data_IF_334657010419
#
_entry.id   IF_334657010419
#
_cell.length_a   1.000
_cell.length_b   1.000
_cell.length_c   1.000
_cell.angle_alpha   90.00
_cell.angle_beta   90.00
_cell.angle_gamma   90.00
#
_symmetry.space_group_name_H-M   'P 1'
#
loop_
_entity.id
_entity.type
_entity.pdbx_description
1 polymer ?
#
# COMPACT_ATOMS: atom_id res chain seq x y z
N UNK A 1 -12.02 9.44 10.60
CA UNK A 1 -11.87 10.19 11.67
C UNK A 1 -10.59 9.75 11.87
N UNK A 2 -9.62 8.98 12.24
CA UNK A 2 -8.13 9.01 12.32
C UNK A 2 -7.31 9.85 11.35
N UNK A 3 -7.56 9.68 10.11
CA UNK A 3 -6.78 10.43 9.08
C UNK A 3 -6.96 11.50 8.64
N UNK A 4 -8.14 12.39 9.66
CA UNK A 4 -8.53 14.12 10.04
C UNK A 4 -7.62 14.38 11.15
N UNK A 5 -7.89 13.37 12.17
CA UNK A 5 -7.45 13.41 13.53
C UNK A 5 -5.79 13.88 13.83
N UNK A 6 -4.70 12.92 12.64
CA UNK A 6 -3.70 13.19 12.55
C UNK A 6 -2.89 14.09 11.83
N UNK A 7 -3.63 14.21 10.75
CA UNK A 7 -3.35 15.37 10.16
C UNK A 7 -2.99 16.63 10.38
N UNK A 8 -3.70 17.35 11.00
CA UNK A 8 -4.14 18.59 12.25
C UNK A 8 -2.47 18.97 12.88
N UNK A 9 -1.88 17.58 13.45
CA UNK A 9 -0.92 17.66 14.06
C UNK A 9 0.27 17.18 13.92
N UNK A 10 0.60 16.81 12.99
CA UNK A 10 2.00 16.12 12.33
C UNK A 10 2.32 17.39 10.90
N UNK A 11 3.04 18.05 11.07
CA UNK A 11 3.14 18.83 9.80
C UNK A 11 4.54 17.98 8.69
N UNK A 12 4.13 18.34 7.97
CA UNK A 12 4.79 18.04 6.64
C UNK A 12 5.31 16.51 6.56
N UNK A 13 3.92 15.42 7.37
CA UNK A 13 3.66 14.18 6.84
C UNK A 13 3.22 13.66 5.43
N UNK A 14 3.62 12.87 4.79
CA UNK A 14 3.31 12.32 3.56
C UNK A 14 2.42 10.94 3.43
N UNK A 15 1.14 10.95 3.40
CA UNK A 15 0.17 9.93 3.64
C UNK A 15 -0.36 8.98 2.63
N UNK A 16 0.05 7.62 3.47
CA UNK A 16 0.21 6.19 2.57
C UNK A 16 -1.01 5.77 1.89
N UNK A 17 -1.52 6.48 2.07
CA UNK A 17 -3.21 5.57 2.03
C UNK A 17 -4.58 6.44 1.21
N UNK A 18 -4.96 5.86 0.21
CA UNK A 18 -5.24 6.81 -0.91
C UNK A 18 -6.80 7.00 -0.46
N UNK A 19 -7.43 7.80 -0.22
CA UNK A 19 -9.00 8.07 0.81
C UNK A 19 -9.52 7.20 0.57
N UNK A 20 -9.74 6.86 1.32
CA UNK A 20 -11.54 5.78 1.37
C UNK A 20 -12.45 6.56 1.45
N UNK A 21 -13.53 5.80 0.17
CA UNK A 21 -14.43 6.76 0.10
C UNK A 21 -15.34 6.59 1.75
N UNK A 22 -15.38 7.87 2.30
CA UNK A 22 -16.70 8.53 3.28
C UNK A 22 -17.00 7.00 3.70
N UNK A 23 -16.76 6.44 4.85
CA UNK A 23 -17.48 5.75 6.01
C UNK A 23 -17.72 6.67 7.28
N UNK A 24 -18.98 7.70 7.11
CA UNK A 24 -19.18 8.59 8.08
C UNK A 24 -20.94 8.41 8.14
N UNK A 25 -21.06 7.28 8.60
CA UNK A 25 -22.25 6.79 8.52
C UNK A 25 -22.50 5.65 9.11
N UNK A 26 -21.54 5.03 10.17
CA UNK A 26 -22.19 3.87 10.67
C UNK A 26 -22.34 4.32 12.13
N UNK A 27 -23.18 5.12 12.58
CA UNK A 27 -24.41 5.01 13.75
C UNK A 27 -25.36 5.72 13.31
N UNK A 28 -26.00 5.22 12.78
CA UNK A 28 -27.61 5.62 12.28
C UNK A 28 -28.84 4.10 12.19
N UNK A 29 -28.74 3.41 13.03
CA UNK A 29 -29.70 2.32 13.05
C UNK A 29 -31.13 2.81 13.57
N UNK A 30 -31.87 3.44 12.88
CA UNK A 30 -33.22 4.63 12.48
C UNK A 30 -33.76 4.49 11.83
N UNK A 31 -34.38 3.95 10.60
CA UNK A 31 -35.82 3.93 10.08
C UNK A 31 -35.98 2.61 8.91
N UNK A 32 -37.39 2.59 8.65
CA UNK A 32 -37.63 0.90 8.73
C UNK A 32 -38.02 0.57 6.68
N UNK A 33 -37.89 -0.29 6.49
CA UNK A 33 -38.50 -1.11 5.80
C UNK A 33 -38.08 -0.51 4.31
N UNK A 34 -36.80 -1.23 3.54
CA UNK A 34 -37.25 -1.46 1.95
C UNK A 34 -36.75 -3.17 1.36
N UNK A 35 -38.16 -3.66 1.19
CA UNK A 35 -38.06 -4.75 1.12
C UNK A 35 -37.31 -4.77 -0.36
N UNK A 36 -36.55 -6.52 -0.24
CA UNK A 36 -36.25 -6.79 -1.26
C UNK A 36 -36.67 -7.61 -2.47
N UNK A 37 -36.43 -7.89 -3.84
CA UNK A 37 -37.82 -8.19 -4.58
C UNK A 37 -36.68 -9.64 -4.71
N UNK A 38 -37.59 -10.61 -5.53
CA UNK A 38 -37.62 -12.18 -5.65
C UNK A 38 -36.54 -12.75 -6.34
N UNK A 39 -36.10 -13.86 -6.18
CA UNK A 39 -35.14 -14.31 -7.00
C UNK A 39 -35.55 -15.35 -8.42
N UNK A 40 -35.73 -14.49 -9.50
CA UNK A 40 -36.37 -14.86 -10.47
C UNK A 40 -34.79 -15.77 -11.54
N UNK A 41 -34.48 -16.98 -11.85
CA UNK A 41 -34.30 -17.95 -12.90
C UNK A 41 -33.60 -17.25 -13.52
N UNK A 42 -32.14 -17.73 -13.08
CA UNK A 42 -31.05 -18.13 -14.14
C UNK A 42 -31.47 -18.86 -15.29
N UNK A 43 -31.84 -17.60 -17.03
CA UNK A 43 -31.57 -18.63 -17.76
C UNK A 43 -30.33 -18.59 -18.38
N UNK A 44 -29.81 -19.40 -19.35
CA UNK A 44 -28.18 -19.62 -19.88
C UNK A 44 -27.99 -19.14 -20.91
N UNK A 45 -27.24 -18.59 -20.69
CA UNK A 45 -26.44 -17.50 -22.26
C UNK A 45 -26.01 -18.55 -23.43
N UNK A 46 -26.70 -17.70 -24.82
CA UNK A 46 -26.88 -18.75 -25.89
C UNK A 46 -25.15 -18.88 -26.19
N UNK A 47 -24.58 -20.28 -27.27
CA UNK A 47 -23.74 -20.57 -27.54
C UNK A 47 -22.67 -19.20 -28.39
N UNK A 48 -21.88 -19.78 -28.14
CA UNK A 48 -20.28 -18.23 -28.69
C UNK A 48 -20.36 -19.01 -30.29
N UNK A 49 -20.01 -18.30 -31.07
CA UNK A 49 -19.42 -18.66 -32.56
C UNK A 49 -18.32 -18.71 -32.43
N UNK A 50 -17.81 -20.06 -33.14
CA UNK A 50 -16.25 -20.28 -33.56
C UNK A 50 -15.56 -19.49 -34.10
N UNK A 51 -14.26 -19.44 -33.29
CA UNK A 51 -12.61 -18.41 -33.35
C UNK A 51 -12.11 -18.93 -34.37
N UNK A 52 -11.92 -18.24 -35.23
CA UNK A 52 -10.60 -19.08 -36.17
C UNK A 52 -9.35 -19.02 -35.73
N UNK A 53 -8.71 -20.42 -36.08
CA UNK A 53 -8.17 -21.11 -35.69
C UNK A 53 -7.16 -20.09 -36.23
N UNK A 54 -5.39 -19.90 -35.15
CA UNK A 54 -4.23 -18.76 -35.85
C UNK A 54 -3.36 -19.62 -36.31
N UNK A 55 -3.12 -19.29 -37.22
CA UNK A 55 -2.21 -19.61 -38.47
C UNK A 55 -0.82 -20.10 -38.34
N UNK A 56 0.03 -21.70 -37.93
CA UNK A 56 1.37 -21.81 -37.57
C UNK A 56 1.81 -21.49 -38.25
N UNK A 57 3.11 -20.04 -38.13
CA UNK A 57 4.28 -19.83 -39.06
C UNK A 57 5.38 -20.48 -37.75
N UNK A 58 6.02 -20.74 -39.32
CA UNK A 58 7.40 -21.74 -39.02
C UNK A 58 8.57 -21.03 -38.28
N UNK A 59 9.71 -21.29 -37.69
CA UNK A 59 10.86 -20.77 -37.09
C UNK A 59 11.47 -19.56 -38.38
N UNK A 60 11.19 -18.27 -38.03
CA UNK A 60 12.18 -17.06 -39.04
C UNK A 60 12.85 -17.20 -38.00
N UNK A 61 14.25 -17.42 -38.58
CA UNK A 61 15.58 -16.56 -37.47
C UNK A 61 15.43 -14.94 -37.07
N UNK A 62 15.26 -14.58 -35.84
CA UNK A 62 15.44 -13.08 -35.93
C UNK A 62 17.14 -12.76 -36.23
N UNK A 63 17.06 -11.61 -37.21
CA UNK A 63 18.33 -10.57 -37.92
C UNK A 63 19.10 -10.60 -36.22
N UNK A 64 20.17 -10.49 -36.16
CA UNK A 64 21.54 -10.16 -35.37
C UNK A 64 21.45 -8.83 -35.27
N UNK A 65 20.79 -7.72 -34.54
CA UNK A 65 20.83 -6.56 -34.55
C UNK A 65 22.25 -5.96 -34.06
N UNK A 66 23.12 -5.08 -34.87
CA UNK A 66 24.36 -4.42 -34.58
C UNK A 66 24.21 -3.62 -33.30
N UNK A 67 24.69 -4.45 -31.99
CA UNK A 67 25.49 -3.24 -31.21
C UNK A 67 26.37 -2.36 -31.25
N UNK A 68 25.71 -1.13 -31.44
CA UNK A 68 26.10 0.25 -31.10
C UNK A 68 26.41 0.18 -29.77
N UNK A 69 27.33 0.56 -29.23
CA UNK A 69 27.49 0.83 -27.73
C UNK A 69 27.20 2.43 -27.55
N UNK A 70 26.02 3.37 -26.82
CA UNK A 70 26.70 3.92 -26.25
C UNK A 70 27.21 4.22 -25.39
N UNK A 71 28.36 5.16 -25.34
CA UNK A 71 29.41 5.21 -24.49
C UNK A 71 28.76 5.66 -22.72
N UNK A 72 29.48 5.51 -21.69
CA UNK A 72 28.88 5.70 -20.61
C UNK A 72 28.74 6.71 -20.19
N UNK A 73 27.57 6.37 -18.77
CA UNK A 73 26.83 7.14 -18.43
C UNK A 73 25.34 7.13 -17.21
N UNK A 74 24.56 7.11 -18.70
CA UNK A 74 22.83 6.79 -18.27
C UNK A 74 22.92 5.30 -18.01
N UNK A 75 22.96 4.85 -16.65
CA UNK A 75 23.12 3.50 -16.22
C UNK A 75 21.14 3.51 -15.88
N UNK A 76 20.40 4.23 -16.84
CA UNK A 76 18.53 3.42 -16.92
C UNK A 76 19.15 2.13 -17.22
N UNK A 77 18.31 1.24 -16.41
CA UNK A 77 18.48 -0.27 -16.62
C UNK A 77 17.22 -0.43 -18.10
N UNK A 78 18.19 -1.30 -18.46
CA UNK A 78 18.45 -1.78 -20.35
C UNK A 78 16.72 -1.87 -20.33
N UNK A 79 15.76 -2.31 -19.33
CA UNK A 79 14.64 -3.38 -19.32
C UNK A 79 13.95 -1.70 -19.32
N UNK A 80 14.18 -0.71 -18.83
CA UNK A 80 13.27 0.03 -18.67
C UNK A 80 12.80 0.96 -19.93
N UNK A 81 14.04 0.97 -20.88
CA UNK A 81 14.01 1.64 -21.98
C UNK A 81 13.33 0.94 -23.30
N UNK A 82 12.90 -0.83 -22.81
CA UNK A 82 12.42 -1.39 -23.84
C UNK A 82 10.77 -1.99 -23.47
N UNK A 83 10.79 -1.27 -22.57
CA UNK A 83 9.03 -1.25 -22.22
C UNK A 83 8.38 -0.48 -23.33
N UNK A 84 7.14 -1.24 -23.69
CA UNK A 84 6.28 -0.85 -24.15
C UNK A 84 5.14 0.64 -23.66
N UNK A 85 4.81 0.96 -24.50
CA UNK A 85 3.43 2.38 -23.97
C UNK A 85 2.62 1.81 -22.70
N UNK A 86 1.82 0.97 -23.28
CA UNK A 86 1.33 0.44 -22.05
C UNK A 86 1.85 -0.38 -20.85
N UNK A 87 2.89 -0.86 -21.34
CA UNK A 87 3.75 -1.24 -19.91
C UNK A 87 4.47 -0.02 -19.34
N UNK A 88 4.50 0.91 -19.90
CA UNK A 88 4.36 2.53 -19.16
C UNK A 88 3.40 2.99 -18.41
N UNK A 89 2.69 2.84 -19.03
CA UNK A 89 1.35 3.39 -18.34
C UNK A 89 1.00 2.77 -16.80
N UNK A 90 0.73 0.86 -17.06
CA UNK A 90 0.90 0.21 -15.97
C UNK A 90 1.62 1.20 -14.59
N UNK A 91 2.58 1.52 -15.30
CA UNK A 91 3.89 1.68 -13.56
C UNK A 91 3.48 3.11 -13.64
N UNK A 92 2.76 3.73 -14.32
CA UNK A 92 3.22 5.14 -13.92
C UNK A 92 2.44 5.58 -12.45
N UNK A 93 1.40 4.71 -11.92
CA UNK A 93 1.11 5.36 -10.78
C UNK A 93 2.25 4.65 -9.67
N UNK A 94 2.91 3.84 -10.11
CA UNK A 94 4.00 2.74 -9.04
C UNK A 94 5.04 3.94 -8.67
N UNK A 95 5.37 4.36 -10.07
CA UNK A 95 6.31 5.11 -10.75
C UNK A 95 5.91 6.64 -9.57
N UNK A 96 4.91 7.65 -9.28
CA UNK A 96 4.48 8.15 -8.61
C UNK A 96 4.59 8.04 -7.31
N UNK A 97 4.08 7.33 -6.88
CA UNK A 97 4.06 7.00 -5.48
C UNK A 97 5.34 6.61 -4.47
N UNK A 98 6.30 6.04 -5.54
CA UNK A 98 7.39 5.95 -5.18
C UNK A 98 8.15 7.03 -4.98
N UNK A 99 7.91 8.26 -6.03
CA UNK A 99 8.81 9.37 -6.13
C UNK A 99 8.57 10.21 -4.89
N UNK A 100 7.48 10.17 -4.28
CA UNK A 100 6.35 10.60 -3.48
C UNK A 100 6.75 9.92 -2.16
N UNK A 101 7.31 8.78 -1.73
CA UNK A 101 8.01 8.03 -0.60
C UNK A 101 9.48 8.67 -0.93
N UNK A 102 9.66 8.85 -1.89
CA UNK A 102 11.63 8.74 -1.66
C UNK A 102 11.83 10.44 -1.23
N UNK A 103 11.00 11.50 -1.99
CA UNK A 103 10.85 12.98 -1.68
C UNK A 103 10.21 13.55 0.14
N UNK A 104 9.84 11.98 0.25
CA UNK A 104 9.02 12.48 2.19
C UNK A 104 10.08 12.01 3.01
N UNK A 105 10.78 13.11 4.16
CA UNK A 105 11.22 12.59 5.25
C UNK A 105 10.31 11.96 5.79
N UNK A 106 9.14 12.35 6.32
CA UNK A 106 8.69 11.74 7.43
C UNK A 106 7.32 10.83 6.44
N UNK A 107 7.34 10.00 7.10
CA UNK A 107 6.04 9.44 6.58
C UNK A 107 4.64 8.68 7.35
N UNK A 108 3.93 9.13 7.18
CA UNK A 108 2.66 8.72 8.04
C UNK A 108 1.50 7.57 7.82
N UNK A 109 1.66 6.88 8.83
CA UNK A 109 0.47 5.45 7.46
C UNK A 109 -0.73 5.53 9.00
N UNK A 110 -1.48 5.83 8.44
CA UNK A 110 -2.90 5.12 9.18
C UNK A 110 -2.79 3.81 9.18
N UNK A 111 -3.35 2.50 10.24
CA UNK A 111 -3.45 1.27 10.37
C UNK A 111 -4.55 0.87 11.41
N UNK A 112 -5.74 0.61 10.44
CA UNK A 112 -6.58 -0.02 11.35
C UNK A 112 -6.75 -1.40 11.06
N UNK A 113 -6.48 -2.17 12.33
CA UNK A 113 -6.49 -3.36 12.49
C UNK A 113 -7.89 -4.28 11.89
N UNK A 114 -8.33 -4.97 11.05
CA UNK A 114 -9.39 -5.46 10.62
C UNK A 114 -8.81 -6.84 10.30
N UNK A 115 -9.43 -8.17 11.40
CA UNK A 115 -9.72 -9.10 11.24
C UNK A 115 -7.58 -9.50 11.51
N UNK A 116 -7.42 -8.85 12.70
CA UNK A 116 -5.83 -9.10 12.95
C UNK A 116 -4.69 -8.69 11.92
N UNK A 117 -4.86 -8.22 10.64
CA UNK A 117 -4.59 -7.70 9.69
C UNK A 117 -4.45 -6.19 9.45
N UNK A 118 -3.61 -6.01 8.51
CA UNK A 118 -3.77 -4.95 7.35
C UNK A 118 -5.07 -4.92 6.69
N UNK A 119 -5.64 -3.62 6.09
CA UNK A 119 -6.51 -3.27 5.25
C UNK A 119 -5.83 -3.66 3.69
N UNK A 120 -6.87 -4.28 3.04
CA UNK A 120 -6.39 -4.75 1.42
C UNK A 120 -5.81 -3.77 0.36
N UNK A 121 -6.63 -2.46 0.68
CA UNK A 121 -5.63 -1.04 0.18
C UNK A 121 -4.40 -0.89 0.54
N UNK A 122 -4.33 -0.57 1.69
CA UNK A 122 -2.86 -0.29 2.55
C UNK A 122 -1.67 -1.54 1.81
N UNK A 123 -1.84 -3.25 2.06
CA UNK A 123 -1.48 -3.97 1.13
C UNK A 123 -0.80 -3.62 -0.51
N UNK A 124 -2.20 -3.58 -0.96
CA UNK A 124 -1.95 -2.95 -2.43
C UNK A 124 -0.93 -1.69 -2.46
N UNK A 125 -1.01 -0.86 -1.91
CA UNK A 125 0.06 0.59 -1.55
C UNK A 125 1.30 0.28 -1.45
N UNK A 126 1.65 -1.22 -0.26
CA UNK A 126 2.86 -1.83 -0.33
C UNK A 126 3.24 -2.39 -1.32
N UNK A 127 2.21 -3.17 -1.88
CA UNK A 127 3.23 -3.75 -3.42
C UNK A 127 3.05 -2.80 -4.30
N UNK A 128 2.99 -1.50 -4.81
CA UNK A 128 2.90 -0.70 -5.31
C UNK A 128 4.68 0.12 -5.01
N UNK A 129 4.80 0.24 -3.81
CA UNK A 129 5.89 0.89 -3.18
C UNK A 129 7.31 -0.21 -3.38
N UNK A 130 7.15 -1.74 -3.01
CA UNK A 130 8.26 -2.53 -2.66
C UNK A 130 8.46 -2.71 -4.34
N UNK A 131 9.68 -1.93 -4.06
CA UNK A 131 10.01 -2.19 -6.11
C UNK A 131 11.32 -2.53 -6.08
N UNK A 132 12.09 -4.05 -6.19
CA UNK A 132 13.27 -3.96 -6.49
C UNK A 132 14.10 -3.38 -7.82
N UNK A 133 15.61 -3.11 -7.19
CA UNK A 133 16.27 -2.07 -7.69
C UNK A 133 15.91 -0.66 -7.60
N UNK A 134 14.65 -0.27 -6.90
CA UNK A 134 14.44 1.31 -6.86
C UNK A 134 14.14 1.56 -5.03
N UNK A 135 13.52 0.70 -4.69
CA UNK A 135 13.63 0.95 -2.90
C UNK A 135 13.73 -0.35 -2.25
N UNK A 136 14.26 -0.98 -3.17
CA UNK A 136 15.26 -2.37 -2.06
C UNK A 136 16.02 -3.11 -3.07
N UNK A 137 17.16 -3.73 -2.92
CA UNK A 137 17.79 -4.55 -4.03
C UNK A 137 17.65 -5.83 -3.15
N UNK A 138 18.42 -6.62 -4.02
CA UNK A 138 19.09 -8.12 -3.62
C UNK A 138 20.51 -8.02 -3.65
N UNK A 139 21.07 -8.63 -2.32
CA UNK A 139 22.32 -8.96 -2.68
C UNK A 139 22.58 -9.85 -2.03
N UNK A 140 23.96 -10.60 -2.04
CA UNK A 140 24.40 -12.35 -1.80
C UNK A 140 24.23 -12.35 -0.32
N UNK A 141 23.99 -11.33 0.53
CA UNK A 141 23.60 -11.43 2.09
C UNK A 141 22.09 -11.67 2.51
N UNK A 142 21.55 -11.24 1.64
CA UNK A 142 20.13 -10.68 1.55
C UNK A 142 19.33 -9.52 0.93
N UNK A 143 18.14 -9.12 1.17
CA UNK A 143 18.23 -7.61 0.66
C UNK A 143 18.27 -7.09 1.31
N UNK A 144 18.53 -5.22 0.71
CA UNK A 144 18.95 -4.36 1.61
C UNK A 144 17.67 -3.54 1.10
N UNK A 145 16.84 -2.14 1.91
CA UNK A 145 16.99 -1.70 1.55
C UNK A 145 17.41 -0.09 0.92
N UNK A 146 16.51 1.13 0.26
CA UNK A 146 17.37 1.96 -0.38
C UNK A 146 16.71 3.37 0.09
N UNK A 147 15.48 3.41 1.21
CA UNK A 147 15.16 4.27 1.58
C UNK A 147 15.69 4.39 3.10
N UNK A 148 16.68 5.01 2.76
CA UNK A 148 17.30 5.52 4.59
C UNK A 148 17.05 6.79 4.83
N UNK A 149 17.21 7.13 6.33
CA UNK A 149 17.25 8.23 6.93
C UNK A 149 15.97 8.71 7.04
N UNK A 150 14.97 8.26 6.89
CA UNK A 150 13.42 8.70 7.13
C UNK A 150 13.03 7.47 8.13
N UNK A 151 11.90 8.64 8.66
CA UNK A 151 11.12 8.35 9.84
C UNK A 151 9.88 7.92 9.27
N UNK A 152 9.21 6.64 10.34
CA UNK A 152 8.17 6.39 9.70
C UNK A 152 6.72 6.57 11.18
N UNK A 153 5.68 7.05 11.05
CA UNK A 153 4.75 7.25 11.81
C UNK A 153 3.51 6.04 11.94
N UNK A 154 3.30 5.44 12.53
CA UNK A 154 2.36 4.44 12.30
C UNK A 154 0.73 4.52 13.31
N UNK A 155 -0.14 5.29 12.84
CA UNK A 155 -1.36 5.53 13.65
C UNK A 155 -1.86 4.11 13.70
N UNK A 156 -1.93 3.63 14.44
CA UNK A 156 -2.90 2.48 14.60
C UNK A 156 -3.95 2.47 15.01
N UNK A 157 -4.92 1.80 14.84
CA UNK A 157 -6.65 1.66 15.73
C UNK A 157 -7.19 0.51 15.47
N UNK A 158 -7.76 0.37 16.61
CA UNK A 158 -8.01 -1.22 16.80
C UNK A 158 -9.09 -1.14 17.96
N UNK A 159 -10.09 -2.19 17.71
CA UNK A 159 -11.40 -2.19 18.04
C UNK A 159 -11.18 -2.85 19.52
N UNK A 160 -10.52 -3.91 19.23
CA UNK A 160 -10.12 -5.23 20.83
C UNK A 160 -8.22 -5.67 20.58
N UNK A 161 -8.13 -5.70 19.39
CA UNK A 161 -6.42 -5.90 19.71
C UNK A 161 -5.92 -5.02 20.23
N UNK A 162 -4.87 -5.60 21.20
CA UNK A 162 -4.04 -4.50 21.54
C UNK A 162 -2.61 -4.60 20.90
N UNK A 163 -2.19 -3.50 20.88
CA UNK A 163 -1.10 -3.22 19.98
C UNK A 163 0.13 -3.97 21.06
N UNK A 164 1.09 -5.06 19.85
CA UNK A 164 2.53 -5.55 20.42
C UNK A 164 1.20 -6.64 20.69
N UNK A 165 0.46 -7.08 21.30
CA UNK A 165 -0.33 -8.37 21.95
C UNK A 165 0.24 -9.94 20.55
N UNK A 166 0.14 -11.01 21.02
CA UNK A 166 0.62 -12.36 19.96
C UNK A 166 -0.52 -12.14 19.31
N UNK A 167 -1.61 -11.12 19.12
CA UNK A 167 -2.67 -11.36 18.03
C UNK A 167 -2.35 -10.23 16.83
N UNK A 168 -1.52 -9.25 17.23
CA UNK A 168 -1.30 -8.17 16.40
C UNK A 168 -0.48 -8.33 14.98
N UNK A 169 -0.95 -8.76 14.69
CA UNK A 169 -0.07 -9.43 13.17
C UNK A 169 0.05 -8.00 12.17
N UNK A 170 -0.86 -7.34 12.51
CA UNK A 170 -0.48 -6.07 11.53
C UNK A 170 0.44 -4.75 11.61
N UNK A 171 0.64 -4.85 12.73
CA UNK A 171 1.64 -3.92 13.43
C UNK A 171 3.03 -4.20 13.11
N UNK A 172 3.15 -5.64 13.46
CA UNK A 172 4.63 -6.72 13.08
C UNK A 172 4.99 -6.32 11.15
N UNK A 173 3.90 -6.79 10.62
CA UNK A 173 3.82 -6.93 9.29
C UNK A 173 4.59 -5.51 8.56
N UNK A 174 3.92 -4.33 9.26
CA UNK A 174 4.55 -2.77 8.39
C UNK A 174 5.59 -2.60 9.60
N UNK A 175 6.06 -2.70 10.07
CA UNK A 175 7.98 -2.60 10.97
C UNK A 175 8.36 -3.86 10.08
N UNK A 176 8.05 -4.95 9.57
CA UNK A 176 8.99 -5.92 8.65
C UNK A 176 8.86 -5.24 7.42
N UNK A 177 7.82 -4.57 6.93
CA UNK A 177 7.91 -4.43 4.99
C UNK A 177 8.64 -3.16 5.41
N UNK A 178 8.30 -2.22 6.40
CA UNK A 178 9.00 -1.01 6.37
C UNK A 178 10.56 -0.78 6.55
N UNK A 179 10.90 -1.73 7.38
CA UNK A 179 12.33 -2.09 7.69
C UNK A 179 12.79 -3.04 6.36
N UNK A 180 12.21 -3.87 5.66
CA UNK A 180 12.48 -4.27 4.30
C UNK A 180 13.00 -3.28 3.39
N UNK A 181 12.23 -2.09 3.27
CA UNK A 181 12.61 -0.87 2.56
C UNK A 181 14.04 -0.12 2.84
N UNK A 182 14.32 -0.25 4.21
CA UNK A 182 15.28 0.81 4.76
C UNK A 182 14.54 1.99 5.93
N UNK A 183 13.34 1.55 5.90
CA UNK A 183 13.05 2.71 7.25
C UNK A 183 12.74 1.87 8.13
N UNK A 184 13.93 2.05 8.93
CA UNK A 184 14.25 1.36 10.43
C UNK A 184 13.30 2.59 11.77
N UNK A 185 13.28 3.58 11.68
CA UNK A 185 12.72 4.59 12.43
C UNK A 185 11.27 4.40 12.32
N UNK A 186 10.52 3.20 13.16
CA UNK A 186 8.95 3.45 13.00
C UNK A 186 8.36 3.73 14.33
N UNK A 187 7.72 4.61 14.65
CA UNK A 187 7.13 4.78 15.66
C UNK A 187 5.69 4.77 15.71
N UNK A 188 4.89 4.54 16.94
CA UNK A 188 3.60 4.15 16.80
C UNK A 188 3.13 4.74 17.97
N UNK A 189 1.52 5.79 17.22
CA UNK A 189 0.78 6.30 18.35
C UNK A 189 -0.50 5.04 17.98
N UNK A 190 -0.78 4.43 19.21
CA UNK A 190 -1.96 3.41 20.03
C UNK A 190 -2.83 4.31 19.71
N UNK A 191 -4.35 3.94 19.27
CA UNK A 191 -5.32 3.90 19.51
C UNK A 191 -6.53 2.67 19.78
N UNK A 192 -6.02 2.29 20.52
CA UNK A 192 -6.51 0.73 20.74
C UNK A 192 -7.05 0.35 21.63
N UNK A 193 -8.15 -1.40 21.52
CA UNK A 193 -9.01 -1.86 22.19
C UNK A 193 -10.09 -0.53 21.98
N UNK A 194 -10.12 0.38 21.38
CA UNK A 194 -11.53 1.49 21.29
C UNK A 194 -12.86 0.69 21.91
N UNK A 195 -13.16 -0.57 21.73
CA UNK A 195 -14.42 -0.77 21.79
C UNK A 195 -14.03 -1.34 23.78
N UNK A 196 -13.47 -1.11 24.00
CA UNK A 196 -12.99 -1.64 25.67
C UNK A 196 -14.01 -0.61 26.24
N UNK A 197 -12.42 0.47 26.07
CA UNK A 197 -12.14 2.24 26.46
C UNK A 197 -12.26 3.14 25.53
N UNK A 198 -12.66 3.89 24.94
CA UNK A 198 -12.84 4.87 23.98
C UNK A 198 -11.55 5.83 24.49
N UNK A 199 -12.10 6.16 25.91
CA UNK A 199 -11.83 7.68 26.13
C UNK A 199 -10.12 7.52 26.51
N UNK A 200 -10.09 6.36 27.36
CA UNK A 200 -8.58 6.41 27.91
C UNK A 200 -7.72 5.97 26.73
N UNK A 201 -8.08 5.30 25.56
CA UNK A 201 -7.29 5.40 24.26
C UNK A 201 -6.84 5.96 23.13
N UNK A 202 -8.25 7.16 23.15
CA UNK A 202 -8.18 8.49 23.01
C UNK A 202 -6.84 9.25 23.80
N UNK A 203 -6.87 9.09 24.73
CA UNK A 203 -5.90 9.81 25.69
C UNK A 203 -4.40 9.25 25.58
N UNK A 204 -4.54 8.04 25.65
CA UNK A 204 -2.90 7.25 25.49
C UNK A 204 -2.78 8.03 24.01
N UNK A 205 -3.29 8.09 22.78
CA UNK A 205 -3.01 8.70 21.70
C UNK A 205 -2.77 9.48 21.59
N UNK A 206 -3.69 10.78 22.39
CA UNK A 206 -3.00 11.90 22.03
C UNK A 206 -1.69 11.92 23.12
N UNK A 207 -1.27 11.97 24.34
CA UNK A 207 -0.52 12.07 24.83
C UNK A 207 1.29 11.54 23.80
N UNK A 208 0.98 9.95 23.05
CA UNK A 208 1.72 10.33 22.08
C UNK A 208 1.97 10.55 20.92
N UNK A 209 1.12 11.62 20.57
CA UNK A 209 1.11 12.44 19.41
C UNK A 209 1.84 13.82 20.20
N UNK A 210 1.66 13.83 21.17
CA UNK A 210 1.75 15.52 21.80
C UNK A 210 3.34 15.22 21.96
N UNK A 211 4.42 13.96 22.26
CA UNK A 211 5.46 13.30 22.59
C UNK A 211 6.47 13.37 21.37
N UNK A 212 5.73 13.35 20.00
CA UNK A 212 5.91 13.21 18.66
C UNK A 212 6.32 15.01 18.19
N UNK A 213 5.68 16.09 18.84
CA UNK A 213 5.81 17.26 18.09
C UNK A 213 6.81 18.13 19.45
N UNK A 214 6.84 17.75 19.86
CA UNK A 214 7.97 17.69 21.34
C UNK A 214 9.29 18.58 20.66
#
# INVERSE_FOLDING_TARGET
>A
MLNSWCTHRIPGAVFALPPTHRQDRSHDLRSPHRQLPPQHQLGLPPARRPHPRPARRGPGRLPRHHRRACGGGCRLDRRELQRTADQRAVLALSDSLVAELQAADTVLITLPIWNFGIPSTLKAWIDQVARAGVTFRYTPDGPVGLLEGKRAILAVASGGTEVGSAIDFATDYLRHVLGFIGIHEVEIVAADRLMVDADASHAKADAAIDALAA
#
